data_IF_035525527494
#
_entry.id   IF_035525527494
#
_cell.length_a   1.000
_cell.length_b   1.000
_cell.length_c   1.000
_cell.angle_alpha   90.00
_cell.angle_beta   90.00
_cell.angle_gamma   90.00
#
_symmetry.space_group_name_H-M   'P 1'
#
loop_
_entity.id
_entity.type
_entity.pdbx_description
1 polymer ?
#
# COMPACT_ATOMS: atom_id res chain seq x y z
N UNK A 1 -2.43 28.92 41.70
CA UNK A 1 -2.58 28.06 40.08
C UNK A 1 -1.62 26.84 40.85
N UNK A 2 -2.07 25.74 40.88
CA UNK A 2 -0.84 24.81 40.67
C UNK A 2 -0.98 23.95 39.75
N UNK A 3 0.75 23.43 39.67
CA UNK A 3 1.03 22.97 38.39
C UNK A 3 0.67 21.59 37.47
N UNK A 4 -0.37 21.13 38.42
CA UNK A 4 -1.00 19.70 37.64
C UNK A 4 -1.85 20.27 36.80
N UNK A 5 -2.18 21.49 36.45
CA UNK A 5 -3.09 22.00 35.47
C UNK A 5 -2.38 22.04 33.96
N UNK A 6 -1.25 22.32 34.00
CA UNK A 6 -0.57 22.29 32.81
C UNK A 6 0.05 20.93 32.12
N UNK A 7 -0.16 19.75 33.24
CA UNK A 7 -0.55 18.48 32.50
C UNK A 7 -1.17 17.45 31.66
N UNK A 8 -2.72 18.53 32.06
CA UNK A 8 -3.60 17.71 31.43
C UNK A 8 -4.22 18.06 29.61
N UNK A 9 -3.42 19.29 29.57
CA UNK A 9 -3.32 19.82 28.43
C UNK A 9 -2.76 18.89 27.02
N UNK A 10 -1.57 18.20 27.42
CA UNK A 10 -0.57 17.67 26.67
C UNK A 10 -1.20 16.44 26.18
N UNK A 11 -2.02 15.83 26.99
CA UNK A 11 -3.01 13.82 26.36
C UNK A 11 -3.85 15.00 25.42
N UNK A 12 -4.57 16.19 25.83
CA UNK A 12 -5.38 16.34 24.87
C UNK A 12 -5.32 17.04 23.23
N UNK A 13 -4.18 17.83 23.80
CA UNK A 13 -3.24 18.53 22.17
C UNK A 13 -2.83 17.09 21.60
N UNK A 14 -2.22 16.03 22.21
CA UNK A 14 -1.59 14.99 21.71
C UNK A 14 -2.76 14.13 21.29
N UNK A 15 -3.95 13.88 21.66
CA UNK A 15 -4.76 13.18 21.39
C UNK A 15 -5.36 13.67 20.08
N UNK A 16 -5.74 15.39 20.06
CA UNK A 16 -6.11 15.96 19.05
C UNK A 16 -5.53 15.25 17.70
N UNK A 17 -4.11 15.80 18.25
CA UNK A 17 -2.95 15.91 16.62
C UNK A 17 -3.15 14.45 16.34
N UNK A 18 -3.10 13.49 16.89
CA UNK A 18 -3.66 11.70 16.62
C UNK A 18 -4.70 11.57 15.82
N UNK A 19 -5.83 12.38 16.15
CA UNK A 19 -6.94 12.77 15.23
C UNK A 19 -7.36 13.04 13.76
N UNK A 20 -6.33 14.23 13.74
CA UNK A 20 -6.19 15.06 13.04
C UNK A 20 -5.04 14.18 11.44
N UNK A 21 -4.36 14.11 12.09
CA UNK A 21 -3.39 12.96 11.22
C UNK A 21 -4.36 11.29 10.59
N UNK A 22 -5.05 10.98 12.19
CA UNK A 22 -5.65 9.73 11.11
C UNK A 22 -6.54 10.29 10.57
N UNK A 23 -7.58 10.90 10.50
CA UNK A 23 -8.55 11.64 9.72
C UNK A 23 -7.93 12.05 8.16
N UNK A 24 -6.54 12.71 8.17
CA UNK A 24 -6.06 13.32 7.22
C UNK A 24 -5.61 11.82 6.33
N UNK A 25 -4.96 10.50 6.90
CA UNK A 25 -4.95 9.51 6.52
C UNK A 25 -5.55 8.89 5.99
N UNK A 26 -7.16 9.03 6.51
CA UNK A 26 -8.79 8.34 6.45
C UNK A 26 -8.75 9.29 4.89
N UNK A 27 -8.79 10.44 4.89
CA UNK A 27 -8.97 11.43 3.91
C UNK A 27 -8.36 11.58 2.50
N UNK A 28 -6.98 11.24 2.61
CA UNK A 28 -5.95 10.90 1.68
C UNK A 28 -6.30 9.39 1.19
N UNK A 29 -6.64 8.12 1.62
CA UNK A 29 -7.19 6.92 1.26
C UNK A 29 -8.51 7.21 0.56
N UNK A 30 -9.32 7.83 0.83
CA UNK A 30 -10.62 8.14 0.35
C UNK A 30 -10.47 9.22 -1.18
N UNK A 31 -9.27 9.80 -1.04
CA UNK A 31 -9.56 10.92 -1.85
C UNK A 31 -9.48 10.69 -3.33
N UNK A 32 -8.31 9.34 -3.59
CA UNK A 32 -8.35 8.56 -5.15
C UNK A 32 -9.54 8.67 -6.41
N UNK A 33 -10.64 8.90 -5.52
CA UNK A 33 -11.67 8.84 -6.16
C UNK A 33 -12.78 10.49 -6.65
N UNK A 34 -11.83 10.80 -6.70
CA UNK A 34 -12.36 12.83 -7.10
C UNK A 34 -11.63 13.35 -7.93
N UNK A 35 -10.63 12.59 -8.21
CA UNK A 35 -9.75 12.71 -9.57
C UNK A 35 -9.84 12.26 -10.50
N UNK A 36 -11.13 11.58 -11.06
CA UNK A 36 -11.80 10.99 -11.80
C UNK A 36 -13.27 11.39 -12.95
N UNK A 37 -12.55 12.75 -12.93
CA UNK A 37 -13.11 13.33 -14.53
C UNK A 37 -12.11 13.27 -15.79
N UNK A 38 -11.98 12.40 -16.44
CA UNK A 38 -12.41 12.73 -17.70
C UNK A 38 -13.03 11.36 -18.56
N UNK A 39 -14.04 11.28 -18.86
CA UNK A 39 -14.48 10.71 -20.37
C UNK A 39 -13.84 9.67 -21.33
N UNK A 40 -13.89 8.65 -21.18
CA UNK A 40 -14.25 7.79 -22.30
C UNK A 40 -15.09 6.50 -22.74
N UNK A 41 -16.05 6.32 -22.61
CA UNK A 41 -16.62 6.07 -24.14
C UNK A 41 -15.49 4.67 -24.53
N UNK A 42 -15.80 3.76 -24.73
CA UNK A 42 -15.61 3.05 -25.99
C UNK A 42 -13.83 2.40 -25.94
N UNK A 43 -13.89 1.06 -25.85
CA UNK A 43 -13.61 0.42 -27.27
C UNK A 43 -13.52 -0.87 -26.53
N UNK A 44 -14.34 -2.23 -26.19
CA UNK A 44 -13.54 -3.56 -25.91
C UNK A 44 -12.57 -3.72 -27.67
N UNK A 45 -11.35 -3.90 -27.53
CA UNK A 45 -10.19 -4.14 -28.34
C UNK A 45 -9.50 -5.36 -27.72
N UNK A 46 -9.85 -6.89 -28.41
CA UNK A 46 -9.14 -8.12 -27.32
C UNK A 46 -7.88 -8.03 -28.25
N UNK A 47 -6.54 -7.48 -28.11
CA UNK A 47 -5.42 -7.21 -29.11
C UNK A 47 -4.27 -7.97 -28.31
N UNK A 48 -4.29 -8.87 -28.27
CA UNK A 48 -2.65 -9.90 -28.13
C UNK A 48 -1.05 -8.91 -27.90
N UNK A 49 -1.40 -9.69 -26.69
CA UNK A 49 0.58 -10.34 -26.58
C UNK A 49 1.64 -9.21 -26.41
N UNK A 50 1.89 -9.13 -25.67
CA UNK A 50 3.51 -9.04 -24.48
C UNK A 50 2.99 -9.06 -22.91
N UNK A 51 3.13 -10.28 -22.96
CA UNK A 51 3.62 -10.69 -21.63
C UNK A 51 4.74 -10.04 -21.19
N UNK A 52 4.82 -8.91 -19.96
CA UNK A 52 6.23 -8.98 -18.80
C UNK A 52 4.77 -8.33 -17.82
N UNK A 53 5.83 -9.13 -16.59
CA UNK A 53 5.20 -8.66 -14.87
C UNK A 53 5.08 -7.42 -14.47
N UNK A 54 4.55 -6.19 -15.52
CA UNK A 54 4.37 -4.86 -14.82
C UNK A 54 2.62 -5.26 -14.33
N UNK A 55 2.58 -6.38 -13.22
CA UNK A 55 1.74 -6.47 -12.20
C UNK A 55 1.89 -5.41 -11.16
N UNK A 56 0.51 -5.09 -10.70
CA UNK A 56 0.76 -4.18 -9.48
C UNK A 56 -0.19 -5.22 -8.12
N UNK A 57 0.32 -5.08 -6.90
CA UNK A 57 0.00 -5.34 -5.74
C UNK A 57 -0.87 -4.46 -4.71
N UNK A 58 -1.44 -4.45 -4.38
CA UNK A 58 -2.33 -3.88 -3.26
C UNK A 58 -1.46 -4.50 -1.86
N UNK A 59 -1.36 -3.34 -1.01
CA UNK A 59 -0.61 -3.39 -0.01
C UNK A 59 -1.98 -4.06 0.99
N UNK A 60 -2.08 -5.31 1.93
CA UNK A 60 -3.26 -5.82 2.83
C UNK A 60 -3.63 -4.46 4.00
N UNK A 61 -2.29 -4.07 4.43
CA UNK A 61 -2.47 -3.35 5.56
C UNK A 61 -2.72 -1.82 5.16
N UNK A 62 -2.21 -1.38 4.26
CA UNK A 62 -2.82 0.36 3.95
C UNK A 62 -3.68 0.21 2.37
N UNK A 63 -3.58 -0.40 1.78
CA UNK A 63 -4.36 -0.51 0.47
C UNK A 63 -3.27 -0.19 -0.47
N UNK A 64 -2.30 0.95 -0.35
CA UNK A 64 -1.40 1.32 -1.23
C UNK A 64 -0.84 0.37 -2.30
N UNK A 65 -0.85 1.09 -3.41
CA UNK A 65 -0.29 0.20 -4.66
C UNK A 65 1.07 0.58 -4.60
N UNK A 66 1.34 -0.88 -5.36
CA UNK A 66 3.08 -1.36 -4.98
C UNK A 66 3.20 -1.65 -6.59
N UNK A 67 4.25 -1.53 -7.38
CA UNK A 67 4.88 -2.14 -8.34
C UNK A 67 5.24 -3.91 -7.67
N UNK A 68 5.07 -4.68 -8.56
CA UNK A 68 5.33 -6.36 -8.76
C UNK A 68 6.70 -6.56 -7.86
N UNK A 69 7.32 -7.24 -7.13
CA UNK A 69 8.47 -7.00 -6.67
C UNK A 69 9.28 -6.50 -5.73
N UNK A 70 8.54 -5.53 -5.21
CA UNK A 70 8.37 -4.81 -3.79
C UNK A 70 8.81 -5.49 -2.82
N UNK A 71 9.67 -5.66 -1.60
CA UNK A 71 9.72 -6.51 -0.84
C UNK A 71 8.40 -5.87 0.73
N UNK A 72 8.43 -4.51 0.62
CA UNK A 72 7.73 -3.86 1.39
C UNK A 72 6.87 -2.48 0.70
N UNK A 73 6.31 -1.97 1.58
CA UNK A 73 5.09 -1.30 0.81
C UNK A 73 5.66 -0.12 1.18
N UNK A 74 5.80 0.75 0.26
CA UNK A 74 6.48 2.40 -0.20
C UNK A 74 5.75 3.25 0.72
N UNK A 75 4.22 2.94 1.15
CA UNK A 75 3.97 3.76 2.57
C UNK A 75 3.59 3.14 3.62
N UNK A 76 3.36 2.12 4.00
CA UNK A 76 3.27 1.78 5.31
C UNK A 76 4.59 1.28 5.83
N UNK A 77 5.56 0.75 4.99
CA UNK A 77 6.63 -0.28 5.47
C UNK A 77 5.85 -2.04 5.41
N UNK A 78 4.75 -2.04 5.45
CA UNK A 78 3.80 -3.40 5.99
C UNK A 78 4.85 -4.24 4.53
N UNK A 79 4.86 -5.82 5.13
CA UNK A 79 5.33 -6.80 3.75
C UNK A 79 4.60 -7.10 2.78
N UNK A 80 4.89 -7.35 1.43
CA UNK A 80 4.16 -7.44 0.51
C UNK A 80 3.45 -8.76 0.58
N UNK A 81 2.83 -9.16 -0.08
CA UNK A 81 2.95 -10.65 -0.19
C UNK A 81 3.43 -11.33 -1.40
N UNK A 82 3.37 -10.79 -2.06
CA UNK A 82 4.42 -11.22 -3.28
C UNK A 82 6.05 -11.64 -3.06
N UNK A 83 6.34 -10.82 -2.28
CA UNK A 83 7.78 -10.46 -1.46
C UNK A 83 8.31 -12.28 -0.94
N UNK A 84 6.72 -12.58 -0.79
CA UNK A 84 7.01 -14.21 -0.04
C UNK A 84 7.19 -15.33 -0.86
N UNK A 85 6.57 -14.71 -2.05
CA UNK A 85 6.26 -15.72 -3.21
C UNK A 85 7.03 -15.98 -4.05
N UNK A 86 8.33 -14.67 -4.58
CA UNK A 86 9.35 -15.04 -5.05
C UNK A 86 10.55 -15.21 -4.12
N UNK A 87 10.55 -15.17 -2.64
CA UNK A 87 11.57 -15.74 -2.18
C UNK A 87 11.38 -17.37 -2.05
N UNK A 88 10.73 -18.20 -2.28
CA UNK A 88 10.24 -19.30 -2.23
C UNK A 88 10.46 -20.10 -3.44
N UNK A 89 10.54 -19.33 -4.41
CA UNK A 89 10.48 -19.73 -5.97
C UNK A 89 12.44 -20.05 -6.45
N UNK A 90 13.08 -18.74 -5.62
CA UNK A 90 14.77 -18.81 -6.01
C UNK A 90 15.19 -19.89 -4.58
N UNK A 91 14.78 -19.85 -3.96
CA UNK A 91 15.24 -20.81 -2.81
C UNK A 91 15.00 -22.40 -3.09
N UNK A 92 14.00 -23.30 -4.12
CA UNK A 92 14.04 -24.05 -4.42
C UNK A 92 14.46 -24.75 -5.00
N UNK A 93 15.06 -25.92 -4.16
CA UNK A 93 16.45 -26.59 -4.83
C UNK A 93 16.34 -26.97 -6.38
N UNK A 94 17.10 -26.06 -7.07
CA UNK A 94 16.89 -27.31 -8.52
C UNK A 94 17.14 -28.60 -8.84
N UNK A 95 16.03 -29.26 -8.80
CA UNK A 95 16.58 -30.65 -9.30
C UNK A 95 16.84 -31.08 -10.29
N UNK A 96 18.47 -31.47 -10.02
CA UNK A 96 18.73 -31.67 -11.56
C UNK A 96 18.66 -33.02 -11.59
N UNK A 97 17.68 -33.32 -12.41
CA UNK A 97 17.52 -34.79 -13.07
C UNK A 97 18.90 -35.06 -13.49
N UNK A 98 19.57 -35.99 -12.88
CA UNK A 98 20.80 -36.79 -13.27
C UNK A 98 20.21 -37.75 -13.70
N UNK A 99 20.53 -37.83 -15.31
CA UNK A 99 20.21 -39.14 -16.15
C UNK A 99 20.58 -39.99 -15.60
#
# INVERSE_FOLDING_TARGET
MSPVESLYWYPTALALQIVLVYAFYRYARTGTRLAGGDSSADTDDPGDGVDREAGVVHCPDCGTENERGYAYCRNCVGELPDAAAWRSSEFAPRQRRIP
#
